data_IF_393403273289
#
_entry.id   IF_393403273289
#
_cell.length_a   1.000
_cell.length_b   1.000
_cell.length_c   1.000
_cell.angle_alpha   90.00
_cell.angle_beta   90.00
_cell.angle_gamma   90.00
#
_symmetry.space_group_name_H-M   'P 1'
#
loop_
_entity.id
_entity.type
_entity.pdbx_description
1 polymer ?
#
# COMPACT_ATOMS: atom_id res chain seq x y z
N UNK A 1 -69.32 39.97 3.98
CA UNK A 1 -68.41 39.20 4.75
C UNK A 1 -68.46 38.26 4.42
N UNK A 2 -67.59 36.97 4.16
CA UNK A 2 -66.98 36.16 4.60
C UNK A 2 -68.06 34.84 3.89
N UNK A 3 -67.52 33.56 3.99
CA UNK A 3 -65.92 33.12 3.37
C UNK A 3 -66.28 31.63 2.57
N UNK A 4 -64.91 31.21 1.54
CA UNK A 4 -64.72 30.61 0.95
C UNK A 4 -64.57 29.18 1.61
N UNK A 5 -64.94 27.80 0.99
CA UNK A 5 -64.05 26.78 1.11
C UNK A 5 -64.39 25.78 0.05
N UNK A 6 -63.48 25.94 -1.07
CA UNK A 6 -63.75 24.54 -1.72
C UNK A 6 -62.72 23.66 -1.20
N UNK A 7 -63.36 22.34 -1.26
CA UNK A 7 -62.57 20.84 -0.95
C UNK A 7 -61.59 20.34 -1.81
N UNK A 8 -60.17 20.48 -1.36
CA UNK A 8 -59.30 20.10 -1.98
C UNK A 8 -58.86 18.66 -2.24
N UNK A 9 -59.36 17.86 -3.49
CA UNK A 9 -58.92 16.94 -2.66
C UNK A 9 -57.34 16.19 -3.60
N UNK A 10 -56.96 15.68 -2.32
CA UNK A 10 -55.39 15.11 -2.41
C UNK A 10 -55.27 13.77 -3.13
N UNK A 11 -54.49 14.03 -3.94
CA UNK A 11 -54.31 12.79 -5.07
C UNK A 11 -52.93 12.33 -4.43
N UNK A 12 -52.83 11.62 -3.71
CA UNK A 12 -51.51 10.74 -3.02
C UNK A 12 -50.75 9.60 -4.84
N UNK A 13 -49.77 10.46 -5.31
CA UNK A 13 -48.92 9.73 -6.30
C UNK A 13 -47.82 9.05 -5.31
N UNK A 14 -48.00 8.00 -5.52
CA UNK A 14 -47.09 6.57 -5.05
C UNK A 14 -45.51 6.86 -5.69
N UNK A 15 -44.66 7.48 -5.11
CA UNK A 15 -43.38 7.60 -5.67
C UNK A 15 -42.61 6.05 -5.44
N UNK A 16 -42.36 5.54 -6.52
CA UNK A 16 -41.67 4.53 -7.04
C UNK A 16 -40.25 4.96 -6.78
N UNK A 17 -39.33 5.20 -5.70
CA UNK A 17 -38.14 4.83 -5.21
C UNK A 17 -37.51 4.28 -5.78
N UNK A 18 -36.56 3.89 -6.95
CA UNK A 18 -35.77 3.60 -7.88
C UNK A 18 -34.48 3.42 -6.55
N UNK A 19 -34.41 2.14 -5.67
CA UNK A 19 -33.04 2.39 -4.97
C UNK A 19 -31.68 2.12 -5.97
N UNK A 20 -30.66 3.23 -6.19
CA UNK A 20 -29.63 3.36 -6.80
C UNK A 20 -29.05 1.62 -5.83
N UNK A 21 -28.45 0.95 -6.84
CA UNK A 21 -27.65 0.22 -6.17
C UNK A 21 -26.58 0.27 -5.99
N UNK A 22 -26.02 0.92 -4.82
CA UNK A 22 -24.47 1.02 -4.71
C UNK A 22 -23.83 -0.39 -4.64
N UNK A 23 -23.44 -0.91 -5.86
CA UNK A 23 -22.31 -1.58 -5.72
C UNK A 23 -21.06 -0.82 -5.35
N UNK A 24 -21.07 -1.22 -3.71
CA UNK A 24 -19.97 -0.95 -3.29
C UNK A 24 -18.72 -1.68 -4.15
N UNK A 25 -18.25 -0.99 -4.71
CA UNK A 25 -16.58 -1.07 -5.10
C UNK A 25 -16.19 -0.92 -3.51
N UNK A 26 -15.75 -2.13 -3.08
CA UNK A 26 -14.75 -2.25 -2.17
C UNK A 26 -13.33 -2.13 -3.23
N UNK A 27 -12.72 -1.01 -3.21
CA UNK A 27 -11.49 -0.73 -4.30
C UNK A 27 -10.97 -2.12 -3.58
N UNK A 28 -10.41 -2.86 -4.90
CA UNK A 28 -10.00 -4.37 -4.74
C UNK A 28 -8.49 -3.86 -3.91
N UNK A 29 -8.38 -4.00 -2.66
CA UNK A 29 -7.34 -3.99 -2.12
C UNK A 29 -6.14 -4.58 -3.15
N UNK A 30 -5.20 -4.27 -3.52
CA UNK A 30 -4.39 -4.87 -4.09
C UNK A 30 -3.56 -5.45 -2.96
N UNK A 31 -3.47 -6.59 -2.39
CA UNK A 31 -2.86 -7.02 -0.97
C UNK A 31 -1.97 -8.22 -1.96
N UNK A 32 -0.52 -7.40 -1.62
CA UNK A 32 0.29 -8.48 -2.10
C UNK A 32 0.89 -9.66 -1.16
N UNK A 33 1.24 -10.17 -1.81
CA UNK A 33 1.01 -11.62 -1.39
C UNK A 33 2.57 -11.42 -0.30
N UNK A 34 2.46 -12.08 1.04
CA UNK A 34 3.69 -12.10 1.99
C UNK A 34 5.04 -12.58 1.15
N UNK A 35 4.74 -13.69 0.75
CA UNK A 35 5.86 -14.45 -0.16
C UNK A 35 6.90 -13.35 -1.22
N UNK A 36 6.35 -12.38 -1.42
CA UNK A 36 7.42 -11.88 -2.33
C UNK A 36 7.40 -10.39 -1.56
N UNK A 37 7.95 -10.44 -0.52
CA UNK A 37 8.28 -9.65 0.17
C UNK A 37 9.52 -10.38 1.51
N UNK A 38 10.88 -10.26 1.39
CA UNK A 38 11.44 -10.82 1.98
C UNK A 38 11.80 -10.72 3.84
N UNK A 39 11.97 -11.62 4.20
CA UNK A 39 12.18 -11.77 5.77
C UNK A 39 13.37 -10.60 6.59
N UNK A 40 12.66 -9.37 7.23
CA UNK A 40 14.03 -8.72 7.51
C UNK A 40 14.89 -9.62 8.69
N UNK A 41 16.26 -9.45 8.04
CA UNK A 41 17.28 -10.09 8.94
C UNK A 41 17.78 -9.14 10.18
N UNK A 42 17.31 -8.22 10.23
CA UNK A 42 17.66 -6.78 11.33
C UNK A 42 16.18 -6.75 11.65
N UNK A 43 16.36 -6.96 13.27
CA UNK A 43 15.43 -6.55 14.17
C UNK A 43 14.79 -5.05 14.21
N UNK A 44 13.48 -4.38 14.04
CA UNK A 44 13.13 -3.66 14.44
C UNK A 44 13.61 -3.45 15.75
N UNK A 45 14.33 -1.84 16.12
CA UNK A 45 14.87 -1.34 17.45
C UNK A 45 16.28 -1.93 17.69
N UNK A 46 16.72 -2.64 16.37
CA UNK A 46 18.44 -2.82 16.67
C UNK A 46 19.07 -1.21 16.71
N UNK A 47 18.95 -0.39 15.95
CA UNK A 47 19.50 1.27 16.00
C UNK A 47 20.71 0.82 15.27
N UNK A 48 21.10 -0.39 14.99
CA UNK A 48 22.31 -0.86 13.69
C UNK A 48 21.45 -1.78 12.48
N UNK A 49 22.08 -0.66 11.43
CA UNK A 49 21.95 -1.99 10.30
C UNK A 49 23.17 -2.65 9.66
N UNK A 50 22.89 -2.87 8.18
CA UNK A 50 24.18 -3.80 7.64
C UNK A 50 25.32 -2.89 7.70
N UNK A 51 26.60 -3.89 8.48
CA UNK A 51 27.66 -3.57 7.86
C UNK A 51 28.30 -2.51 9.30
N UNK A 52 26.76 -2.24 10.70
CA UNK A 52 27.25 -1.64 11.69
C UNK A 52 26.42 -0.10 10.84
N UNK A 53 26.18 0.08 10.14
CA UNK A 53 25.88 1.62 9.88
C UNK A 53 24.36 1.86 10.86
N UNK A 54 24.56 3.30 11.88
CA UNK A 54 23.55 3.56 12.44
C UNK A 54 22.40 3.75 11.54
N UNK A 55 21.73 3.36 12.16
CA UNK A 55 19.63 3.51 11.79
C UNK A 55 18.70 3.83 12.95
N UNK A 56 17.81 4.56 12.33
CA UNK A 56 16.62 4.72 13.28
C UNK A 56 16.14 3.66 14.30
N UNK A 57 15.81 4.05 15.73
CA UNK A 57 15.62 2.88 16.31
C UNK A 57 14.38 1.92 15.75
N UNK A 58 13.36 2.64 15.18
CA UNK A 58 12.14 2.15 14.35
C UNK A 58 12.07 1.28 13.26
N UNK A 59 13.66 1.29 12.71
CA UNK A 59 13.88 0.73 11.83
C UNK A 59 14.45 -0.57 11.96
N UNK A 60 14.41 -2.17 10.86
CA UNK A 60 13.13 -1.93 9.69
C UNK A 60 11.92 -1.72 10.76
N UNK A 61 10.64 -1.09 9.81
CA UNK A 61 9.42 -1.17 10.48
C UNK A 61 8.89 -2.78 10.69
N UNK A 62 8.26 -3.17 11.28
CA UNK A 62 7.59 -4.39 11.69
C UNK A 62 6.66 -4.94 10.02
N UNK A 63 7.25 -5.88 9.82
CA UNK A 63 7.49 -6.66 8.44
C UNK A 63 5.75 -6.54 7.80
N UNK A 64 4.66 -7.12 8.12
CA UNK A 64 3.57 -6.98 7.95
C UNK A 64 3.34 -5.23 8.37
N UNK A 65 3.01 -4.70 8.86
CA UNK A 65 3.07 -3.14 9.00
C UNK A 65 3.61 -2.45 7.44
N UNK A 66 4.93 -3.25 7.09
CA UNK A 66 5.47 -3.08 5.95
C UNK A 66 4.98 -3.24 4.46
N UNK A 67 4.44 -4.37 4.76
CA UNK A 67 3.36 -5.04 3.73
C UNK A 67 2.33 -4.46 3.47
N UNK A 68 1.54 -3.99 4.36
CA UNK A 68 0.17 -3.47 4.37
C UNK A 68 0.45 -1.69 3.62
N UNK A 69 1.82 -1.32 4.13
CA UNK A 69 1.61 0.33 3.21
C UNK A 69 2.29 -0.28 1.90
N UNK A 70 2.94 -0.94 1.34
CA UNK A 70 3.08 -1.32 0.22
C UNK A 70 2.05 -1.63 -0.62
N UNK A 71 0.80 -2.60 -0.03
CA UNK A 71 0.22 -2.99 -0.70
C UNK A 71 -0.74 -1.66 -1.00
N UNK A 72 -0.83 -0.59 -0.07
CA UNK A 72 -1.57 0.51 -0.09
C UNK A 72 -0.82 1.70 -1.88
N UNK A 73 0.25 1.82 -1.53
CA UNK A 73 1.28 2.69 -1.97
C UNK A 73 0.91 1.62 -3.60
N UNK A 74 1.73 0.51 -4.21
CA UNK A 74 1.29 -0.30 -5.34
C UNK A 74 -0.35 -0.27 -5.60
N UNK A 75 -1.58 -0.40 -4.74
CA UNK A 75 -2.93 -0.35 -5.64
C UNK A 75 -2.83 1.85 -5.96
N UNK A 76 -2.32 2.50 -5.04
CA UNK A 76 -2.14 3.92 -5.27
C UNK A 76 -1.52 4.22 -7.06
N UNK A 77 -0.33 3.14 -7.12
CA UNK A 77 0.48 3.27 -8.27
C UNK A 77 1.92 4.10 -7.99
N UNK A 78 1.71 5.02 -6.56
CA UNK A 78 2.84 5.90 -6.23
C UNK A 78 2.70 5.99 -4.93
N UNK A 79 4.08 6.32 -4.78
CA UNK A 79 4.48 6.63 -3.24
C UNK A 79 4.71 7.91 -3.32
N UNK A 80 4.02 8.96 -2.78
CA UNK A 80 4.10 10.60 -2.54
C UNK A 80 4.69 10.95 -3.82
N UNK A 81 3.66 10.72 -5.06
CA UNK A 81 4.22 11.23 -6.18
C UNK A 81 5.34 10.37 -7.17
N UNK A 82 6.46 9.52 -6.31
CA UNK A 82 7.22 8.75 -7.14
C UNK A 82 6.33 7.29 -8.12
N UNK A 83 6.41 7.21 -8.92
CA UNK A 83 5.36 6.02 -9.59
C UNK A 83 6.05 5.06 -9.09
N UNK A 84 5.41 3.72 -9.13
CA UNK A 84 6.24 2.23 -8.51
C UNK A 84 4.87 1.33 -8.90
N UNK A 85 5.52 0.25 -9.42
CA UNK A 85 4.68 -0.92 -10.18
C UNK A 85 5.77 -1.86 -10.36
N UNK A 86 5.18 -3.29 -10.14
CA UNK A 86 5.99 -4.37 -10.78
C UNK A 86 4.67 -5.42 -10.49
N UNK A 87 5.42 -6.91 -11.13
CA UNK A 87 4.89 -8.07 -11.33
C UNK A 87 4.05 -8.73 -9.65
N UNK A 88 3.06 -8.98 -9.74
CA UNK A 88 2.29 -9.19 -8.29
C UNK A 88 2.54 -10.83 -8.53
N UNK A 89 2.54 -11.77 -9.14
CA UNK A 89 2.31 -13.18 -9.18
C UNK A 89 3.94 -13.53 -8.55
N UNK A 90 3.61 -14.52 -7.39
CA UNK A 90 4.63 -15.07 -6.63
C UNK A 90 5.32 -15.86 -7.32
N UNK A 91 4.68 -16.44 -8.91
CA UNK A 91 5.71 -17.29 -9.85
C UNK A 91 6.59 -16.59 -10.70
N UNK A 92 6.54 -15.43 -11.22
CA UNK A 92 7.33 -14.51 -12.11
C UNK A 92 8.53 -13.96 -10.85
N UNK A 93 9.55 -14.89 -11.15
CA UNK A 93 11.02 -14.22 -10.53
C UNK A 93 11.49 -14.10 -11.21
N UNK A 94 11.81 -13.46 -12.37
CA UNK A 94 12.80 -13.17 -13.06
C UNK A 94 13.63 -12.09 -12.69
N UNK A 95 14.97 -11.81 -13.18
CA UNK A 95 15.87 -10.41 -12.60
C UNK A 95 14.92 -9.27 -12.34
N UNK A 96 14.94 -8.54 -13.80
CA UNK A 96 14.20 -7.51 -13.78
C UNK A 96 12.55 -7.33 -12.63
N UNK A 97 11.90 -8.35 -12.83
CA UNK A 97 10.94 -8.15 -12.01
C UNK A 97 10.64 -7.88 -10.50
N UNK A 98 12.12 -8.89 -10.28
CA UNK A 98 12.84 -8.66 -9.25
C UNK A 98 13.36 -7.52 -8.46
N UNK A 99 13.82 -6.91 -9.24
CA UNK A 99 14.67 -5.31 -9.06
C UNK A 99 13.52 -4.19 -9.23
N UNK A 100 12.64 -4.71 -9.91
CA UNK A 100 11.54 -3.37 -9.81
C UNK A 100 10.59 -3.81 -8.54
N UNK A 101 10.26 -4.54 -8.42
CA UNK A 101 10.03 -4.87 -6.94
C UNK A 101 10.42 -4.75 -5.60
N UNK A 102 12.06 -5.00 -5.61
CA UNK A 102 12.55 -4.52 -4.74
C UNK A 102 12.65 -2.63 -4.48
N UNK A 103 12.75 -2.06 -5.91
CA UNK A 103 13.01 -0.41 -6.09
C UNK A 103 11.16 -0.40 -5.28
N UNK A 104 10.21 -1.08 -5.97
CA UNK A 104 8.90 -0.30 -4.97
C UNK A 104 8.64 -0.65 -3.79
N UNK A 105 9.55 -1.33 -2.99
CA UNK A 105 9.98 -1.72 -1.61
C UNK A 105 10.86 -0.79 -0.78
N UNK A 106 12.09 -0.74 -1.14
CA UNK A 106 12.65 0.63 -1.13
C UNK A 106 12.13 2.04 -1.26
N UNK A 107 11.55 2.70 -2.08
CA UNK A 107 11.02 3.87 -2.24
C UNK A 107 9.61 3.86 -0.64
N UNK A 108 9.00 2.67 -0.69
CA UNK A 108 7.91 2.38 0.39
C UNK A 108 8.76 2.58 1.32
N UNK A 109 9.98 2.30 1.61
CA UNK A 109 10.54 1.68 2.80
C UNK A 109 10.98 3.50 3.11
N UNK A 110 11.80 4.03 2.75
CA UNK A 110 12.49 5.56 2.55
C UNK A 110 11.12 6.33 2.85
N UNK A 111 10.28 6.17 2.71
CA UNK A 111 8.80 7.08 2.61
C UNK A 111 7.94 6.68 3.46
N UNK A 112 8.39 5.57 4.19
CA UNK A 112 7.31 4.98 5.58
C UNK A 112 6.29 5.48 6.43
N UNK A 113 7.11 6.61 7.08
CA UNK A 113 6.46 7.49 7.90
C UNK A 113 5.46 8.84 7.07
N UNK A 114 5.44 8.67 6.06
CA UNK A 114 4.57 9.52 4.73
C UNK A 114 5.17 10.93 4.43
N UNK A 115 6.29 10.74 4.93
CA UNK A 115 7.38 12.10 4.11
C UNK A 115 8.47 11.57 3.05
N UNK A 116 8.60 12.15 2.51
CA UNK A 116 9.49 11.46 1.21
C UNK A 116 11.29 11.70 1.65
N UNK A 117 11.78 10.05 1.58
CA UNK A 117 13.33 10.17 2.67
C UNK A 117 13.22 10.20 4.06
N UNK A 118 12.36 10.90 4.63
CA UNK A 118 12.38 10.54 6.08
C UNK A 118 12.04 8.83 6.43
N UNK A 119 11.62 8.46 6.22
CA UNK A 119 11.68 6.54 6.54
C UNK A 119 12.82 5.70 6.91
N UNK A 120 12.50 4.88 6.49
CA UNK A 120 14.01 4.32 7.01
C UNK A 120 15.24 3.87 5.92
N UNK A 121 15.97 3.90 5.99
CA UNK A 121 17.20 3.29 5.29
C UNK A 121 17.61 2.21 4.71
N UNK A 122 17.56 1.75 3.60
CA UNK A 122 17.82 0.30 3.12
C UNK A 122 19.37 -0.02 3.77
N UNK A 123 20.16 0.30 4.63
CA UNK A 123 20.92 -0.39 5.40
C UNK A 123 20.20 -1.38 6.23
N UNK A 124 18.56 -0.86 6.78
CA UNK A 124 18.00 -1.32 7.70
C UNK A 124 17.28 -2.80 7.05
N UNK A 125 17.49 -2.99 5.87
CA UNK A 125 16.34 -4.33 5.34
C UNK A 125 17.37 -4.87 4.10
N UNK A 126 19.22 -4.97 3.91
CA UNK A 126 20.04 -5.63 2.80
C UNK A 126 19.15 -6.54 2.56
N UNK A 127 18.82 -7.10 2.64
CA UNK A 127 17.63 -8.18 1.72
C UNK A 127 16.98 -7.45 0.43
N UNK A 128 16.33 -5.94 0.43
CA UNK A 128 15.65 -5.02 -0.42
C UNK A 128 16.82 -4.53 -1.65
N UNK A 129 18.23 -3.84 -0.61
CA UNK A 129 18.72 -3.67 -1.44
C UNK A 129 19.49 -4.57 -2.29
N UNK A 130 20.19 -5.89 -2.08
CA UNK A 130 20.49 -7.13 -2.92
C UNK A 130 19.51 -7.75 -3.43
N UNK A 131 18.22 -7.26 -3.63
CA UNK A 131 17.57 -7.61 -4.63
C UNK A 131 17.69 -6.71 -5.69
N UNK A 132 17.40 -5.24 -5.21
CA UNK A 132 17.10 -4.39 -5.83
C UNK A 132 18.56 -4.23 -6.90
N UNK A 133 19.97 -4.80 -6.99
CA UNK A 133 21.25 -4.37 -7.43
C UNK A 133 21.57 -6.00 -8.21
N UNK A 134 20.76 -7.03 -8.02
CA UNK A 134 20.97 -8.64 -8.28
C UNK A 134 19.77 -8.77 -8.89
N UNK A 135 18.67 -8.64 -8.70
CA UNK A 135 17.39 -9.12 -9.34
C UNK A 135 17.41 -10.82 -8.78
N UNK A 136 17.72 -11.04 -7.49
CA UNK A 136 17.95 -12.07 -6.98
C UNK A 136 16.98 -11.71 -5.45
N UNK A 137 15.68 -12.80 -5.72
CA UNK A 137 14.73 -12.82 -4.31
C UNK A 137 15.77 -13.43 -3.54
N UNK A 138 15.44 -12.80 -2.17
CA UNK A 138 16.00 -12.97 -0.91
C UNK A 138 14.59 -13.71 -0.32
N UNK A 139 14.72 -14.95 0.65
CA UNK A 139 13.47 -15.72 1.28
C UNK A 139 12.83 -14.83 2.16
N UNK A 140 11.33 -15.13 2.09
CA UNK A 140 10.27 -14.82 2.26
C UNK A 140 9.89 -15.73 2.78
#
# INVERSE_FOLDING_TARGET
MQLLTTTFISLLFLGTSAFPTTTNTRAATIQINPSLVPIFSIATGSGVGANGVAIPKNCPPARSAFIAKLSANVAAGNVLGTPITFNNDPTVQDTKTNEARATAMIITLQSFTGVKGVGCPGASTPELLKEQKTGVASPS
#
